data_IF_863728208060
#
_entry.id   IF_863728208060
#
_cell.length_a   1.000
_cell.length_b   1.000
_cell.length_c   1.000
_cell.angle_alpha   90.00
_cell.angle_beta   90.00
_cell.angle_gamma   90.00
#
_symmetry.space_group_name_H-M   'P 1'
#
loop_
_entity.id
_entity.type
_entity.pdbx_description
1 polymer ?
#
# COMPACT_ATOMS: atom_id res chain seq x y z
N UNK A 1 -13.25 89.55 -8.01
CA UNK A 1 -12.06 89.49 -8.54
C UNK A 1 -11.19 88.56 -7.57
N UNK A 2 -11.07 87.94 -7.46
CA UNK A 2 -10.13 87.35 -8.05
C UNK A 2 -10.18 85.76 -8.84
N UNK A 3 -9.56 85.29 -9.57
CA UNK A 3 -9.88 84.05 -10.45
C UNK A 3 -9.11 83.04 -9.45
N UNK A 4 -9.83 81.77 -9.46
CA UNK A 4 -9.87 80.30 -10.05
C UNK A 4 -8.43 79.69 -10.09
N UNK A 5 -8.72 78.22 -9.93
CA UNK A 5 -9.45 77.03 -10.46
C UNK A 5 -9.30 75.71 -9.21
N UNK A 6 -10.18 74.91 -9.54
CA UNK A 6 -9.22 73.63 -9.40
C UNK A 6 -8.86 72.45 -8.72
N UNK A 7 -9.29 71.25 -8.22
CA UNK A 7 -10.41 70.60 -8.57
C UNK A 7 -10.58 69.10 -8.54
N UNK A 8 -10.94 68.58 -8.60
CA UNK A 8 -12.23 67.13 -8.71
C UNK A 8 -12.11 66.08 -8.06
N UNK A 9 -12.91 66.09 -7.16
CA UNK A 9 -14.14 64.64 -8.13
C UNK A 9 -13.74 63.10 -7.34
N UNK A 10 -14.53 63.13 -6.27
CA UNK A 10 -14.79 61.77 -5.52
C UNK A 10 -15.93 61.02 -6.23
N UNK A 11 -15.79 60.34 -7.57
CA UNK A 11 -17.62 59.52 -7.36
C UNK A 11 -17.36 58.52 -7.72
N UNK A 12 -18.33 57.40 -6.42
CA UNK A 12 -19.25 56.47 -6.33
C UNK A 12 -18.14 55.01 -6.62
N UNK A 13 -18.76 54.14 -6.17
CA UNK A 13 -18.45 52.79 -5.99
C UNK A 13 -18.88 52.22 -6.83
N UNK A 14 -18.74 50.34 -7.23
CA UNK A 14 -19.58 49.26 -6.96
C UNK A 14 -18.91 48.31 -6.60
N UNK A 15 -19.49 47.14 -5.96
CA UNK A 15 -19.15 45.97 -5.56
C UNK A 15 -18.94 44.95 -6.48
N UNK A 16 -17.79 43.39 -6.04
CA UNK A 16 -17.96 42.63 -6.28
C UNK A 16 -16.86 41.78 -5.42
N UNK A 17 -16.88 40.40 -5.17
CA UNK A 17 -16.60 40.35 -3.98
C UNK A 17 -15.60 38.84 -5.08
N UNK A 18 -14.36 38.67 -4.77
CA UNK A 18 -13.44 37.56 -4.74
C UNK A 18 -12.60 37.09 -3.51
N UNK A 19 -12.86 36.18 -2.78
CA UNK A 19 -12.06 34.84 -3.39
C UNK A 19 -11.11 34.71 -2.30
N UNK A 20 -10.97 33.85 -1.03
CA UNK A 20 -10.48 33.14 0.25
C UNK A 20 -9.06 32.50 -1.24
N UNK A 21 -8.10 32.49 -1.59
CA UNK A 21 -6.71 32.15 -1.75
C UNK A 21 -5.83 31.63 -0.92
N UNK A 22 -6.42 29.91 -0.51
CA UNK A 22 -5.53 29.51 0.30
C UNK A 22 -4.27 28.87 -0.87
N UNK A 23 -3.13 28.60 -0.45
CA UNK A 23 -2.00 27.72 -0.75
C UNK A 23 -0.49 28.19 -1.19
N UNK A 24 0.68 27.68 -0.60
CA UNK A 24 0.65 26.42 0.36
C UNK A 24 2.41 26.45 0.49
N UNK A 25 2.59 25.84 1.72
CA UNK A 25 3.83 25.19 1.91
C UNK A 25 4.23 24.01 2.39
N UNK A 26 3.06 23.03 1.96
CA UNK A 26 2.83 21.33 2.88
C UNK A 26 3.47 20.84 1.52
N UNK A 27 4.17 20.80 0.59
CA UNK A 27 3.91 20.05 -0.99
C UNK A 27 5.65 19.82 -0.96
N UNK A 28 6.45 20.63 -0.12
CA UNK A 28 8.17 20.61 -0.48
C UNK A 28 8.58 19.28 0.46
N UNK A 29 8.48 19.38 1.99
CA UNK A 29 8.38 18.24 2.75
C UNK A 29 7.87 17.22 2.49
N UNK A 30 7.08 17.01 2.41
CA UNK A 30 6.43 15.20 1.90
C UNK A 30 7.09 14.62 0.85
N UNK A 31 7.70 15.45 -0.62
CA UNK A 31 8.84 14.68 -1.21
C UNK A 31 9.92 14.63 -0.81
N UNK A 32 10.61 15.50 0.06
CA UNK A 32 11.98 14.99 0.55
C UNK A 32 11.62 13.81 1.75
N UNK A 33 10.94 13.37 2.25
CA UNK A 33 10.20 12.41 3.16
C UNK A 33 10.70 11.04 2.45
N UNK A 34 9.53 11.04 1.38
CA UNK A 34 9.84 9.71 -0.17
C UNK A 34 10.70 9.54 -0.17
N UNK A 35 11.59 10.70 -0.83
CA UNK A 35 13.18 10.44 -1.52
C UNK A 35 13.81 9.86 -0.45
N UNK A 36 13.73 9.97 0.75
CA UNK A 36 15.11 9.85 1.51
C UNK A 36 14.79 8.41 2.24
N UNK A 37 13.08 7.95 2.16
CA UNK A 37 13.22 6.52 2.75
C UNK A 37 12.97 5.49 1.36
N UNK A 38 13.48 6.32 0.18
CA UNK A 38 13.53 5.49 -1.26
C UNK A 38 15.30 5.21 -0.78
N UNK A 39 15.89 6.24 -0.72
CA UNK A 39 17.67 6.05 -0.66
C UNK A 39 17.94 4.75 0.68
N UNK A 40 17.16 5.50 1.78
CA UNK A 40 17.87 4.34 2.73
C UNK A 40 17.44 2.72 2.95
N UNK A 41 16.51 2.58 1.29
CA UNK A 41 16.30 1.02 1.41
C UNK A 41 16.85 0.55 -0.09
N UNK A 42 17.80 1.25 -0.70
CA UNK A 42 18.48 0.92 -1.73
C UNK A 42 19.88 -0.39 -1.24
N UNK A 43 19.67 -1.67 -0.51
CA UNK A 43 20.49 -2.21 -0.58
C UNK A 43 19.96 -2.85 -2.21
N UNK A 44 20.80 -3.05 -2.77
CA UNK A 44 20.24 -3.38 -4.59
C UNK A 44 22.03 -4.55 -4.18
N UNK A 45 21.54 -5.88 -3.65
CA UNK A 45 22.39 -7.23 -4.38
C UNK A 45 21.41 -7.41 -5.75
N UNK A 46 22.51 -7.12 -6.49
CA UNK A 46 22.54 -7.48 -8.15
C UNK A 46 22.93 -8.92 -7.55
N UNK A 47 21.88 -9.91 -7.73
CA UNK A 47 21.93 -11.71 -7.17
C UNK A 47 20.30 -11.33 -8.19
N UNK A 48 20.75 -12.50 -9.02
CA UNK A 48 19.23 -13.27 -10.13
C UNK A 48 18.41 -12.27 -9.84
N UNK A 49 17.37 -13.66 -10.85
CA UNK A 49 16.37 -13.17 -11.09
C UNK A 49 15.28 -14.55 -9.75
N UNK A 50 14.29 -14.18 -8.96
CA UNK A 50 13.98 -14.86 -8.42
C UNK A 50 13.59 -15.83 -9.12
N UNK A 51 14.28 -16.78 -8.65
CA UNK A 51 13.45 -18.47 -9.28
C UNK A 51 12.41 -18.77 -8.87
N UNK A 52 11.86 -19.32 -9.39
CA UNK A 52 10.07 -20.19 -8.76
C UNK A 52 10.93 -20.67 -7.36
N UNK A 53 11.03 -21.17 -6.81
CA UNK A 53 11.81 -21.80 -5.46
C UNK A 53 12.21 -20.76 -4.59
N UNK A 54 12.68 -19.95 -4.09
CA UNK A 54 13.25 -19.16 -2.91
C UNK A 54 12.05 -17.97 -2.05
N UNK A 55 11.16 -18.21 -2.13
CA UNK A 55 9.91 -18.02 -1.24
C UNK A 55 9.94 -19.01 -0.50
N UNK A 56 10.47 -18.51 1.06
CA UNK A 56 10.29 -19.29 2.20
C UNK A 56 9.63 -18.47 3.02
N UNK A 57 8.28 -19.17 3.66
CA UNK A 57 7.35 -18.87 4.01
C UNK A 57 7.33 -18.84 5.81
N UNK A 58 7.07 -18.77 6.49
CA UNK A 58 6.97 -19.05 8.21
C UNK A 58 6.24 -20.48 7.70
N UNK A 59 6.67 -21.22 8.82
CA UNK A 59 6.13 -22.19 8.86
C UNK A 59 5.02 -22.51 9.75
N UNK A 60 4.89 -21.35 10.27
CA UNK A 60 3.43 -21.07 11.11
C UNK A 60 3.64 -19.77 11.20
N UNK A 61 1.53 -19.60 11.22
CA UNK A 61 1.53 -18.50 11.35
C UNK A 61 0.87 -17.81 13.00
N UNK A 62 0.93 -17.48 13.96
CA UNK A 62 0.40 -17.49 15.46
C UNK A 62 -0.25 -19.06 16.21
N UNK A 63 0.86 -19.64 15.68
CA UNK A 63 0.79 -20.88 16.69
C UNK A 63 0.14 -21.77 15.27
N UNK A 64 -0.94 -21.41 14.19
CA UNK A 64 -1.07 -22.39 13.27
C UNK A 64 -0.04 -22.90 12.07
N UNK A 65 0.07 -23.80 12.22
CA UNK A 65 1.00 -24.71 10.64
C UNK A 65 0.52 -24.58 9.32
N UNK A 66 1.64 -24.41 8.35
CA UNK A 66 1.00 -24.64 7.49
C UNK A 66 0.17 -25.84 6.82
N UNK A 67 -1.10 -26.08 6.07
CA UNK A 67 -2.08 -27.13 6.30
C UNK A 67 -1.72 -27.29 4.47
N UNK A 68 -1.76 -26.28 3.49
CA UNK A 68 -1.41 -26.64 2.06
C UNK A 68 -0.78 -25.37 1.94
N UNK A 69 0.28 -25.65 0.48
CA UNK A 69 1.13 -24.49 0.02
C UNK A 69 0.96 -24.58 -1.95
N UNK A 70 0.20 -23.94 -2.45
CA UNK A 70 0.37 -23.87 -4.29
C UNK A 70 1.65 -22.62 -4.31
N UNK A 71 2.50 -22.94 -5.15
CA UNK A 71 3.51 -22.31 -5.63
C UNK A 71 3.61 -21.92 -7.24
N UNK A 72 4.56 -21.04 -7.96
CA UNK A 72 4.54 -20.92 -8.86
C UNK A 72 3.82 -20.62 -10.53
N UNK A 73 3.21 -20.98 -11.13
CA UNK A 73 2.29 -20.51 -11.87
C UNK A 73 1.02 -20.91 -11.99
N UNK A 74 1.09 -22.10 -10.83
CA UNK A 74 -0.35 -22.44 -9.99
C UNK A 74 -0.95 -21.27 -9.43
N UNK A 75 0.12 -20.71 -8.03
CA UNK A 75 -0.31 -19.40 -7.35
C UNK A 75 -0.66 -18.59 -7.76
N UNK A 76 0.25 -18.30 -9.27
CA UNK A 76 0.26 -16.92 -10.18
C UNK A 76 -1.24 -17.25 -10.64
N UNK A 77 -1.94 -18.45 -11.05
CA UNK A 77 -2.88 -18.57 -11.52
C UNK A 77 -4.39 -18.27 -10.83
N UNK A 78 -4.46 -18.66 -9.44
CA UNK A 78 -5.11 -18.52 -8.66
C UNK A 78 -5.03 -16.96 -8.41
N UNK A 79 -3.97 -16.42 -7.38
CA UNK A 79 -3.47 -14.79 -7.50
C UNK A 79 -4.53 -13.85 -8.57
N UNK A 80 -4.16 -14.14 -9.92
CA UNK A 80 -5.23 -13.81 -10.84
C UNK A 80 -6.83 -14.37 -11.05
N UNK A 81 -7.06 -15.20 -10.59
CA UNK A 81 -8.42 -15.41 -10.54
C UNK A 81 -8.89 -14.15 -9.53
N UNK A 82 -8.59 -14.13 -8.07
CA UNK A 82 -8.87 -13.31 -7.52
C UNK A 82 -9.11 -11.85 -7.67
N UNK A 83 -8.00 -11.59 -8.80
CA UNK A 83 -7.89 -9.97 -9.24
C UNK A 83 -8.50 -9.77 -10.09
N UNK A 84 -9.24 -10.72 -10.67
CA UNK A 84 -10.30 -10.78 -12.00
C UNK A 84 -9.13 -10.67 -13.55
N UNK A 85 -8.09 -10.83 -13.26
CA UNK A 85 -6.77 -10.61 -14.10
C UNK A 85 -5.51 -10.73 -14.07
N UNK A 86 -4.68 -11.03 -15.17
CA UNK A 86 -3.38 -11.09 -14.54
C UNK A 86 -2.20 -10.05 -13.65
N UNK A 87 -1.48 -10.33 -13.08
CA UNK A 87 -0.74 -9.49 -12.18
C UNK A 87 0.86 -9.06 -13.16
N UNK A 88 1.02 -8.13 -12.97
CA UNK A 88 2.58 -8.28 -12.75
C UNK A 88 3.67 -8.99 -11.37
N UNK A 89 3.51 -10.06 -11.85
CA UNK A 89 4.58 -10.89 -11.01
C UNK A 89 5.41 -11.67 -11.73
N UNK A 90 6.73 -12.12 -11.36
CA UNK A 90 7.90 -12.96 -11.58
C UNK A 90 7.19 -14.48 -10.61
N UNK A 91 6.72 -13.99 -9.78
CA UNK A 91 6.46 -15.79 -8.93
C UNK A 91 5.29 -15.67 -7.96
N UNK A 92 4.68 -16.60 -7.78
CA UNK A 92 3.52 -16.08 -6.50
C UNK A 92 4.00 -17.97 -5.48
N UNK A 93 3.43 -17.47 -4.06
CA UNK A 93 3.21 -18.65 -3.20
C UNK A 93 1.78 -18.59 -1.96
N UNK A 94 0.94 -19.39 -2.63
CA UNK A 94 -0.12 -18.98 -1.29
C UNK A 94 -0.21 -20.69 -0.60
N UNK A 95 -0.48 -19.61 0.80
CA UNK A 95 -0.41 -20.56 1.67
C UNK A 95 -1.78 -20.82 2.11
N UNK A 96 -2.10 -21.98 2.79
CA UNK A 96 -3.66 -21.95 3.55
C UNK A 96 -2.69 -22.48 5.01
N UNK A 97 -2.83 -21.92 6.40
CA UNK A 97 -2.23 -22.52 7.28
C UNK A 97 -3.79 -22.92 7.82
N UNK A 98 -3.30 -23.94 8.92
CA UNK A 98 -4.35 -24.10 9.60
C UNK A 98 -5.33 -22.52 10.38
N UNK A 99 -6.40 -22.55 11.53
CA UNK A 99 -7.19 -22.10 12.14
C UNK A 99 -7.76 -20.77 11.03
N UNK A 100 -7.88 -20.94 9.86
CA UNK A 100 -8.44 -20.51 8.59
C UNK A 100 -7.88 -18.86 8.62
N UNK A 101 -6.29 -19.51 8.02
CA UNK A 101 -4.88 -17.95 8.00
C UNK A 101 -4.60 -18.45 6.64
N UNK A 102 -4.74 -17.57 5.67
CA UNK A 102 -4.29 -17.54 4.32
C UNK A 102 -3.29 -16.47 3.83
N UNK A 103 -2.11 -16.88 3.50
CA UNK A 103 -1.07 -15.79 2.84
C UNK A 103 -0.93 -16.00 1.60
N UNK A 104 -0.88 -15.12 0.70
CA UNK A 104 -0.75 -15.00 -0.83
C UNK A 104 0.80 -13.82 -0.65
N UNK A 105 1.91 -14.60 -1.04
CA UNK A 105 3.09 -13.67 -1.81
C UNK A 105 3.26 -13.59 -3.24
N UNK A 106 3.65 -12.30 -3.63
CA UNK A 106 3.87 -12.37 -5.24
C UNK A 106 5.75 -11.57 -5.45
N UNK A 107 6.00 -12.22 -5.95
CA UNK A 107 7.39 -11.87 -6.47
C UNK A 107 7.65 -10.88 -7.78
N UNK A 108 7.83 -9.28 -7.49
CA UNK A 108 7.58 -8.72 -8.58
C UNK A 108 9.37 -8.94 -9.03
N UNK A 109 9.71 -8.63 -10.69
CA UNK A 109 10.96 -8.33 -11.07
C UNK A 109 11.87 -7.34 -10.12
N UNK A 110 11.23 -6.06 -9.38
CA UNK A 110 12.24 -5.34 -8.82
C UNK A 110 11.34 -4.84 -7.22
N UNK A 111 11.86 -4.30 -6.62
CA UNK A 111 11.19 -3.86 -5.49
C UNK A 111 10.17 -2.76 -5.99
N UNK A 112 10.86 -1.84 -7.22
CA UNK A 112 9.79 -0.80 -7.49
C UNK A 112 8.53 -1.20 -8.13
N UNK A 113 8.77 -2.59 -8.84
CA UNK A 113 7.69 -3.33 -9.66
C UNK A 113 6.74 -3.63 -8.41
N UNK A 114 7.19 -3.89 -7.48
CA UNK A 114 6.56 -4.46 -6.34
C UNK A 114 5.67 -3.12 -5.31
N UNK A 115 6.29 -2.17 -5.22
CA UNK A 115 5.88 -0.74 -4.96
C UNK A 115 4.60 -0.59 -5.65
N UNK A 116 4.93 -0.27 -7.04
CA UNK A 116 3.86 0.09 -8.30
C UNK A 116 2.79 -1.30 -8.03
N UNK A 117 2.74 -2.36 -7.76
CA UNK A 117 1.90 -3.38 -7.53
C UNK A 117 1.23 -3.38 -6.15
N UNK A 118 1.95 -2.76 -5.38
CA UNK A 118 1.07 -2.37 -3.93
C UNK A 118 0.39 -1.09 -3.59
N UNK A 119 0.66 0.10 -4.86
CA UNK A 119 0.17 1.12 -4.45
C UNK A 119 -1.00 1.08 -6.09
N UNK A 120 -1.51 -0.22 -6.71
CA UNK A 120 -2.13 -0.49 -7.44
C UNK A 120 -3.45 -1.08 -6.79
N UNK A 121 -3.08 -1.70 -6.22
CA UNK A 121 -4.15 -2.55 -5.25
C UNK A 121 -4.57 -1.43 -3.98
N UNK A 122 -3.94 -0.95 -3.48
CA UNK A 122 -4.47 0.27 -2.50
C UNK A 122 -5.49 1.08 -3.24
N UNK A 123 -5.15 1.49 -4.43
CA UNK A 123 -5.73 2.90 -5.41
C UNK A 123 -7.53 1.89 -5.39
N UNK A 124 -7.20 0.73 -5.42
CA UNK A 124 -8.42 -0.23 -6.45
C UNK A 124 -9.51 -0.08 -4.89
N UNK A 125 -8.93 -0.23 -3.78
CA UNK A 125 -9.56 -0.13 -2.55
C UNK A 125 -9.53 0.62 -1.72
N UNK A 126 -9.21 1.80 -2.75
CA UNK A 126 -9.77 3.40 -1.90
C UNK A 126 -11.05 3.72 -1.62
N UNK A 127 -11.14 3.97 -0.38
CA UNK A 127 -12.85 4.35 -0.33
C UNK A 127 -13.41 3.07 0.12
N UNK A 128 -12.74 1.25 -0.03
CA UNK A 128 -13.59 0.26 0.41
C UNK A 128 -14.37 0.13 -0.63
N UNK A 129 -14.54 -1.38 -0.77
CA UNK A 129 -15.41 -2.53 -1.89
C UNK A 129 -17.05 -2.89 -1.10
N UNK A 130 -17.74 -3.14 -2.28
CA UNK A 130 -18.56 -4.11 -1.88
C UNK A 130 -18.14 -5.10 -0.38
N UNK A 131 -16.99 -5.83 -0.65
CA UNK A 131 -16.53 -7.09 0.22
C UNK A 131 -15.49 -6.60 1.13
N UNK A 132 -15.15 -5.66 1.59
CA UNK A 132 -13.80 -4.97 2.14
C UNK A 132 -14.15 -3.56 2.55
N UNK A 133 -13.98 -3.08 4.18
CA UNK A 133 -13.91 -1.92 3.99
C UNK A 133 -13.09 -1.22 3.48
N UNK A 134 -12.85 0.43 3.33
CA UNK A 134 -11.53 1.16 3.34
C UNK A 134 -10.47 1.00 4.07
N UNK A 135 -9.13 0.74 3.17
CA UNK A 135 -8.30 0.11 3.94
C UNK A 135 -7.68 1.41 4.41
N UNK A 136 -6.99 0.98 6.12
CA UNK A 136 -6.06 2.09 7.24
C UNK A 136 -5.14 1.67 7.29
N UNK A 137 -3.82 2.80 6.80
CA UNK A 137 -2.51 2.82 6.97
C UNK A 137 -1.90 3.03 8.04
N UNK A 138 -0.80 1.88 8.82
CA UNK A 138 -0.26 2.00 9.63
C UNK A 138 1.19 1.92 9.25
N UNK A 139 1.72 2.87 10.30
CA UNK A 139 3.55 2.36 10.18
C UNK A 139 3.77 1.31 11.09
N UNK A 140 4.40 0.36 11.19
CA UNK A 140 4.70 -0.58 11.51
C UNK A 140 6.34 -1.29 11.25
N UNK A 141 7.52 -0.73 12.30
CA UNK A 141 9.00 -0.94 12.10
C UNK A 141 9.74 0.00 10.75
N UNK A 142 8.95 0.76 10.36
CA UNK A 142 9.33 1.54 9.54
C UNK A 142 8.99 1.08 8.16
N UNK A 143 7.69 0.46 8.21
CA UNK A 143 6.88 -0.64 7.43
C UNK A 143 5.14 0.42 7.23
N UNK A 144 4.77 0.57 5.89
CA UNK A 144 3.28 1.02 5.56
C UNK A 144 3.04 -0.14 5.61
N UNK A 145 2.11 -0.46 6.52
CA UNK A 145 0.94 -1.80 6.40
C UNK A 145 -0.54 -1.21 6.58
N UNK A 146 -1.01 -1.75 5.21
CA UNK A 146 -2.78 -1.73 5.03
C UNK A 146 -3.52 -2.77 5.68
N UNK A 147 -4.45 -2.45 6.36
CA UNK A 147 -5.52 -3.19 7.03
C UNK A 147 -6.68 -2.99 6.15
N UNK A 148 -7.32 -4.11 6.45
CA UNK A 148 -8.79 -3.88 5.81
C UNK A 148 -9.98 -4.99 6.57
N UNK A 149 -10.95 -4.67 6.68
CA UNK A 149 -11.49 -6.08 7.06
C UNK A 149 -12.65 -6.43 6.31
N UNK A 150 -12.81 -7.44 5.48
CA UNK A 150 -14.26 -8.18 5.04
C UNK A 150 -14.18 -9.80 5.24
N UNK A 151 -15.93 -10.51 4.71
CA UNK A 151 -15.46 -11.78 4.46
C UNK A 151 -15.54 -12.31 5.99
N UNK A 152 -15.50 -11.80 7.39
CA UNK A 152 -15.30 -12.30 8.54
C UNK A 152 -14.10 -12.57 8.88
N UNK A 153 -12.94 -12.06 7.95
CA UNK A 153 -11.76 -11.35 8.58
C UNK A 153 -11.07 -10.41 8.71
N UNK A 154 -9.95 -10.08 9.35
CA UNK A 154 -8.74 -9.25 8.92
C UNK A 154 -8.18 -9.31 7.74
N UNK A 155 -8.03 -8.35 7.06
CA UNK A 155 -6.46 -8.43 6.20
C UNK A 155 -5.57 -7.45 6.19
N UNK A 156 -4.39 -7.51 5.88
CA UNK A 156 -3.25 -6.90 5.81
C UNK A 156 -2.23 -7.24 4.77
N UNK A 157 -2.00 -5.78 4.30
CA UNK A 157 -0.98 -5.92 2.83
C UNK A 157 0.13 -4.88 3.05
N UNK A 158 0.97 -5.48 2.83
CA UNK A 158 2.19 -4.48 2.42
C UNK A 158 3.11 -5.46 1.39
N UNK A 159 4.58 -4.16 1.36
CA UNK A 159 5.84 -4.88 0.36
C UNK A 159 6.81 -5.30 1.30
N UNK A 160 7.55 -6.28 1.37
CA UNK A 160 8.76 -6.45 1.71
C UNK A 160 9.70 -6.83 0.63
N UNK A 161 10.34 -6.09 0.05
CA UNK A 161 11.94 -6.31 -0.38
C UNK A 161 11.08 -6.11 -1.68
N UNK A 162 11.34 -7.34 -3.07
CA UNK A 162 10.13 -7.36 -4.15
C UNK A 162 9.13 -8.23 -3.97
N UNK A 163 8.95 -8.82 -2.40
CA UNK A 163 7.47 -9.05 -2.48
C UNK A 163 6.32 -8.33 -2.29
N UNK A 164 4.84 -8.72 -2.56
CA UNK A 164 3.79 -8.02 -1.87
C UNK A 164 3.15 -9.03 -1.07
N UNK A 165 2.84 -8.84 0.04
CA UNK A 165 2.29 -9.80 0.85
C UNK A 165 0.56 -9.39 0.91
N UNK A 166 -0.11 -10.44 1.18
CA UNK A 166 -1.48 -9.92 1.63
C UNK A 166 -1.42 -11.61 2.39
N UNK A 167 -1.99 -10.97 3.64
CA UNK A 167 -2.71 -11.89 5.08
C UNK A 167 -3.78 -12.25 5.27
N UNK A 168 -4.69 -12.55 5.23
CA UNK A 168 -6.47 -12.89 5.89
C UNK A 168 -6.06 -13.81 7.14
N UNK A 169 -6.50 -13.19 7.98
CA UNK A 169 -6.92 -14.37 9.40
C UNK A 169 -8.21 -13.86 9.93
N UNK A 170 -8.39 -14.67 11.21
CA UNK A 170 -9.81 -14.25 11.83
C UNK A 170 -9.44 -13.37 12.89
N UNK A 171 -10.30 -12.79 12.91
CA UNK A 171 -10.31 -11.23 14.48
C UNK A 171 -9.30 -11.77 15.50
N UNK A 172 -9.41 -12.77 15.87
CA UNK A 172 -8.41 -13.63 17.06
C UNK A 172 -7.38 -13.40 16.80
N UNK A 173 -6.91 -13.77 15.84
CA UNK A 173 -5.59 -14.18 15.32
C UNK A 173 -4.76 -13.20 14.74
N UNK A 174 -5.52 -12.39 14.28
CA UNK A 174 -4.89 -11.46 13.23
C UNK A 174 -3.62 -10.90 13.35
N UNK A 175 -4.04 -10.12 14.46
CA UNK A 175 -2.03 -9.51 14.63
C UNK A 175 -1.32 -10.38 15.18
N UNK A 176 -1.56 -11.16 15.66
CA UNK A 176 -0.32 -12.29 16.07
C UNK A 176 0.11 -12.67 14.98
N UNK A 177 -0.51 -13.03 13.61
CA UNK A 177 -0.22 -13.68 12.46
C UNK A 177 0.52 -12.52 11.83
N UNK A 178 0.09 -11.64 11.73
CA UNK A 178 0.60 -10.16 10.95
C UNK A 178 1.87 -10.08 12.09
N UNK A 179 2.44 -9.99 12.96
CA UNK A 179 3.74 -9.86 13.79
C UNK A 179 4.72 -10.84 13.30
N UNK A 180 4.32 -12.01 13.42
CA UNK A 180 5.04 -13.11 13.10
C UNK A 180 4.89 -12.72 11.50
N UNK A 181 4.71 -12.85 10.31
CA UNK A 181 4.71 -12.20 9.06
C UNK A 181 5.68 -11.11 9.26
N UNK A 182 5.68 -10.05 9.69
CA UNK A 182 6.93 -9.29 9.73
C UNK A 182 8.03 -9.42 10.29
N UNK A 183 8.38 -10.48 11.47
CA UNK A 183 9.14 -11.03 11.65
C UNK A 183 10.15 -11.62 10.73
N UNK A 184 9.14 -12.50 9.51
CA UNK A 184 10.01 -13.18 9.06
C UNK A 184 9.98 -12.62 7.24
N UNK A 185 9.13 -11.25 7.11
CA UNK A 185 9.08 -10.39 6.03
C UNK A 185 9.42 -9.23 6.19
N UNK A 186 10.29 -8.85 7.14
CA UNK A 186 10.17 -7.17 7.15
C UNK A 186 10.74 -5.84 6.69
#
# INVERSE_FOLDING_TARGET
MERNPAGRETQSGRRAGVGRIATGLGSAVVLAVVVAAFLANTGIPTTGHPTAGDLRPPAALAGAPVAESVRGPAALREVARLHGRRIDAADALVLHYEQGIVLWITTSRSALSATALLWRMNRRMAGGTSVFTAPQAREIHGRTVFSTAGLGARHFYYQSGNNVLWLQAPEGLAEAALQDLLTHYP
#
